data_IF_210591436170
#
_entry.id   IF_210591436170
#
_cell.length_a   1.000
_cell.length_b   1.000
_cell.length_c   1.000
_cell.angle_alpha   90.00
_cell.angle_beta   90.00
_cell.angle_gamma   90.00
#
_symmetry.space_group_name_H-M   'P 1'
#
loop_
_entity.id
_entity.type
_entity.pdbx_description
1 polymer ?
#
# COMPACT_ATOMS: atom_id res chain seq x y z
N UNK A 1 8.55 -5.90 13.67
CA UNK A 1 7.52 -7.14 13.31
C UNK A 1 6.85 -7.75 14.49
N UNK A 2 5.81 -8.60 14.84
CA UNK A 2 4.92 -9.12 15.56
C UNK A 2 4.37 -10.11 14.79
N UNK A 3 4.66 -11.27 15.30
CA UNK A 3 3.24 -12.46 15.00
C UNK A 3 2.41 -12.64 16.26
N UNK A 4 1.68 -12.38 16.06
CA UNK A 4 0.01 -12.95 16.87
C UNK A 4 -0.42 -13.49 17.04
N UNK A 5 -0.26 -14.67 16.24
CA UNK A 5 -0.41 -16.28 16.17
C UNK A 5 0.17 -16.71 14.65
N UNK A 6 -0.46 -18.19 14.35
CA UNK A 6 -0.09 -18.61 13.34
C UNK A 6 -0.78 -18.07 11.80
N UNK A 7 -1.70 -17.19 12.14
CA UNK A 7 -2.05 -16.66 10.46
C UNK A 7 -1.89 -15.11 10.64
N UNK A 8 -1.89 -14.43 12.09
CA UNK A 8 -1.74 -13.30 11.84
C UNK A 8 0.08 -12.79 12.00
N UNK A 9 0.33 -11.76 11.33
CA UNK A 9 1.47 -10.89 11.73
C UNK A 9 0.81 -9.79 11.37
N UNK A 10 1.68 -9.01 12.41
CA UNK A 10 1.60 -7.32 12.01
C UNK A 10 3.40 -6.69 12.11
N UNK A 11 3.47 -5.86 10.78
CA UNK A 11 4.81 -4.95 11.05
C UNK A 11 4.39 -3.44 10.61
N UNK A 12 5.50 -2.82 10.94
CA UNK A 12 5.68 -1.29 10.93
C UNK A 12 6.97 -0.59 11.21
N UNK A 13 6.89 0.27 11.19
CA UNK A 13 8.45 1.03 10.39
C UNK A 13 8.78 0.38 9.07
N UNK A 14 8.21 0.48 8.26
CA UNK A 14 8.73 0.24 6.98
C UNK A 14 9.39 0.98 6.34
N UNK A 15 10.96 0.53 5.50
CA UNK A 15 12.54 1.12 5.27
C UNK A 15 12.00 1.94 4.37
N UNK A 16 12.72 2.63 3.54
CA UNK A 16 12.86 3.01 2.01
C UNK A 16 12.21 4.27 1.85
N UNK A 17 11.93 4.48 0.89
CA UNK A 17 11.14 5.75 0.40
C UNK A 17 11.02 6.08 -1.36
N UNK A 18 10.96 4.70 -1.92
CA UNK A 18 10.83 3.97 -3.56
C UNK A 18 9.97 4.87 -3.48
N UNK A 19 9.22 5.60 -4.85
CA UNK A 19 8.60 6.35 -5.41
C UNK A 19 7.61 7.04 -4.12
N UNK A 20 7.91 7.64 -3.28
CA UNK A 20 7.45 8.38 -2.42
C UNK A 20 6.49 9.16 -2.56
N UNK A 21 4.62 9.00 -2.28
CA UNK A 21 3.24 10.31 -2.78
C UNK A 21 3.86 11.68 -1.56
N UNK A 22 4.00 12.45 -3.03
CA UNK A 22 4.09 14.23 -2.46
C UNK A 22 2.59 14.03 -1.77
N UNK A 23 1.65 13.59 -1.58
CA UNK A 23 0.44 13.71 -0.95
C UNK A 23 0.67 13.66 0.76
N UNK A 24 1.97 13.07 1.22
CA UNK A 24 2.40 12.92 2.34
C UNK A 24 3.15 14.45 3.00
N UNK A 25 3.37 15.64 2.07
CA UNK A 25 4.28 16.59 2.30
C UNK A 25 3.60 17.10 2.92
N UNK A 26 2.24 17.40 3.40
CA UNK A 26 1.13 18.06 4.01
C UNK A 26 1.00 17.11 5.79
N UNK A 27 1.01 16.27 5.41
CA UNK A 27 1.47 15.17 7.21
C UNK A 27 2.14 15.55 7.71
N UNK A 28 2.09 15.66 9.14
CA UNK A 28 2.52 15.99 10.59
C UNK A 28 2.40 14.97 11.56
N UNK A 29 3.85 14.64 12.62
CA UNK A 29 3.53 13.70 13.81
C UNK A 29 3.96 15.05 14.33
N UNK A 30 2.97 14.85 15.51
CA UNK A 30 3.05 15.77 16.83
C UNK A 30 4.78 15.22 17.49
N UNK A 31 5.82 15.24 17.63
CA UNK A 31 7.11 15.36 18.79
C UNK A 31 7.37 16.35 19.81
N UNK A 32 6.77 16.31 20.81
CA UNK A 32 7.13 17.01 22.15
C UNK A 32 6.38 18.37 21.33
N UNK A 33 6.88 19.80 21.26
CA UNK A 33 6.17 20.61 20.93
C UNK A 33 6.30 20.89 19.71
N UNK A 34 6.87 19.92 18.56
CA UNK A 34 7.10 20.12 17.12
C UNK A 34 6.12 19.44 16.47
N UNK A 35 5.99 20.13 15.31
CA UNK A 35 5.13 19.12 14.26
C UNK A 35 6.04 19.14 12.76
N UNK A 36 6.91 18.37 12.58
CA UNK A 36 7.82 17.96 11.56
C UNK A 36 6.96 17.38 10.40
N UNK A 37 7.45 16.76 9.52
CA UNK A 37 6.79 16.23 8.34
C UNK A 37 6.78 14.51 9.36
N UNK A 38 5.66 13.89 9.26
CA UNK A 38 5.22 12.59 9.01
C UNK A 38 5.75 11.21 9.15
N UNK A 39 7.02 10.69 9.66
CA UNK A 39 8.03 9.73 8.86
C UNK A 39 6.76 8.23 8.71
N UNK A 40 5.26 8.27 9.02
CA UNK A 40 4.66 7.06 9.39
C UNK A 40 5.40 6.04 9.92
N UNK A 41 5.97 6.31 10.91
CA UNK A 41 7.01 4.77 11.56
C UNK A 41 5.90 3.92 12.51
N UNK A 42 4.79 5.32 12.99
CA UNK A 42 3.42 4.11 13.25
C UNK A 42 2.81 3.65 12.37
N UNK A 43 2.83 3.40 11.37
CA UNK A 43 2.18 2.95 10.35
C UNK A 43 1.76 1.31 10.60
N UNK A 44 0.79 0.42 10.55
CA UNK A 44 0.90 -0.78 10.85
C UNK A 44 0.60 -1.70 9.26
N UNK A 45 0.91 -2.70 9.09
CA UNK A 45 0.59 -3.38 7.81
C UNK A 45 0.13 -5.06 8.36
N UNK A 46 -0.54 -5.79 7.92
CA UNK A 46 -0.97 -6.86 8.44
C UNK A 46 -1.05 -8.19 7.43
N UNK A 47 -0.12 -9.16 7.35
CA UNK A 47 -0.30 -9.90 6.93
C UNK A 47 -1.17 -11.09 7.47
N UNK A 48 -2.32 -11.82 6.79
CA UNK A 48 -3.29 -12.94 6.82
C UNK A 48 -2.60 -14.08 6.48
N UNK A 49 -2.71 -15.20 7.15
CA UNK A 49 -1.96 -16.52 6.66
C UNK A 49 -2.75 -17.69 6.72
N UNK A 50 -3.61 -18.10 5.75
CA UNK A 50 -4.59 -19.32 5.56
C UNK A 50 -4.82 -19.98 4.71
N UNK A 51 -4.36 -21.44 5.34
CA UNK A 51 -4.86 -22.38 3.94
C UNK A 51 -3.28 -22.32 2.79
N UNK A 52 -2.33 -21.84 3.62
CA UNK A 52 -0.95 -21.78 2.42
C UNK A 52 -1.10 -20.26 2.07
N UNK A 53 -2.14 -19.74 1.65
CA UNK A 53 -2.15 -18.19 1.25
C UNK A 53 -2.37 -17.10 2.43
N UNK A 54 -1.68 -16.16 1.36
CA UNK A 54 -1.46 -14.95 2.30
C UNK A 54 -1.74 -13.50 1.71
N UNK A 55 -2.50 -12.52 2.52
CA UNK A 55 -3.07 -11.29 1.72
C UNK A 55 -2.33 -10.77 2.82
N UNK A 56 -1.77 -9.46 2.46
CA UNK A 56 -1.25 -8.47 3.03
C UNK A 56 -2.61 -7.08 3.24
N UNK A 57 -2.70 -6.68 4.41
CA UNK A 57 -3.71 -5.31 4.60
C UNK A 57 -3.00 -4.06 4.98
N UNK A 58 -2.52 -3.48 4.07
CA UNK A 58 -2.01 -2.02 4.40
C UNK A 58 -3.34 -1.05 4.37
N UNK A 59 -3.71 -0.18 5.23
CA UNK A 59 -4.43 1.22 5.26
C UNK A 59 -4.35 2.10 3.98
N UNK A 60 -3.86 3.37 4.27
CA UNK A 60 -3.77 4.14 3.41
C UNK A 60 -2.03 3.99 2.25
N UNK A 61 -1.51 3.17 3.28
CA UNK A 61 0.08 2.66 2.64
C UNK A 61 0.96 3.86 2.76
N UNK A 62 0.83 5.30 3.55
CA UNK A 62 1.64 6.10 3.84
C UNK A 62 3.43 6.07 3.33
N UNK A 63 4.03 4.64 3.94
CA UNK A 63 5.29 3.98 3.69
C UNK A 63 5.49 4.05 2.12
N UNK A 64 4.38 4.39 0.85
CA UNK A 64 4.33 3.51 0.08
C UNK A 64 4.14 2.43 -0.47
N UNK A 65 3.29 1.95 -1.31
CA UNK A 65 2.72 0.71 -1.52
C UNK A 65 4.15 -0.16 -1.97
N UNK A 66 5.28 0.19 -2.59
CA UNK A 66 6.45 -0.80 -3.00
C UNK A 66 6.81 -0.70 -2.11
N UNK A 67 7.30 0.30 -0.96
CA UNK A 67 8.08 -0.40 0.14
C UNK A 67 7.13 -0.83 1.06
N UNK A 68 6.32 -0.94 1.78
CA UNK A 68 5.68 -2.10 2.45
C UNK A 68 5.46 -3.67 1.43
N UNK A 69 5.09 -3.59 0.76
CA UNK A 69 5.05 -4.74 -0.71
C UNK A 69 6.68 -5.55 -0.05
N UNK A 70 7.58 -4.33 -0.16
CA UNK A 70 9.24 -5.29 -0.12
C UNK A 70 9.40 -5.33 1.20
N UNK A 71 8.76 -5.26 2.22
CA UNK A 71 8.83 -5.62 3.75
C UNK A 71 7.98 -6.61 3.82
N UNK A 72 7.15 -6.69 3.70
CA UNK A 72 5.92 -8.18 3.11
C UNK A 72 6.91 -9.19 2.89
N UNK A 73 7.50 -8.93 1.63
CA UNK A 73 8.32 -9.84 1.16
C UNK A 73 9.41 -10.60 1.90
N UNK A 74 10.03 -9.83 2.40
CA UNK A 74 11.28 -9.54 3.78
C UNK A 74 11.01 -10.50 4.79
N UNK A 75 9.39 -10.36 5.22
CA UNK A 75 9.04 -10.91 5.82
C UNK A 75 8.57 -12.81 5.52
N UNK A 76 7.66 -12.61 4.76
CA UNK A 76 7.72 -14.09 3.91
C UNK A 76 8.37 -15.32 3.50
N UNK A 77 9.39 -14.10 3.10
CA UNK A 77 10.26 -15.16 1.77
C UNK A 77 9.85 -15.34 0.36
N UNK A 78 8.48 -14.44 0.69
CA UNK A 78 7.67 -14.31 -0.83
C UNK A 78 7.08 -13.34 -0.86
N UNK A 79 6.30 -13.08 -2.61
CA UNK A 79 5.14 -12.29 -2.46
C UNK A 79 3.84 -12.56 -1.62
N UNK A 80 2.93 -11.84 -1.36
CA UNK A 80 1.55 -12.13 -0.84
C UNK A 80 1.18 -12.54 -2.25
N UNK A 81 0.10 -13.12 -1.63
CA UNK A 81 -0.86 -14.01 -3.00
C UNK A 81 -1.97 -12.91 -2.93
N UNK A 82 -2.22 -11.91 -2.27
CA UNK A 82 -3.03 -10.61 -2.65
C UNK A 82 -2.79 -9.56 -1.37
N UNK A 83 -3.32 -8.08 -2.18
CA UNK A 83 -3.07 -7.12 -1.73
C UNK A 83 -3.93 -6.12 -1.19
N UNK A 84 -4.59 -5.72 -0.11
CA UNK A 84 -5.22 -4.96 0.05
C UNK A 84 -5.11 -3.82 0.71
N UNK A 85 -4.93 -2.41 -0.19
CA UNK A 85 -4.53 -1.02 0.06
C UNK A 85 -4.95 0.05 -0.11
N UNK A 86 -5.05 1.14 0.27
CA UNK A 86 -5.02 2.28 -0.30
C UNK A 86 -3.24 2.62 -0.87
N UNK A 87 -3.48 3.13 -2.22
CA UNK A 87 -2.21 3.53 -2.55
C UNK A 87 -1.32 5.05 -2.45
N UNK A 88 -2.24 5.75 -1.72
CA UNK A 88 -2.00 7.48 -1.67
C UNK A 88 -1.31 7.90 -2.35
N UNK A 89 -2.35 7.94 -3.53
CA UNK A 89 -2.09 8.31 -5.02
C UNK A 89 -2.67 9.21 -5.14
N UNK A 90 -3.78 10.18 -4.13
CA UNK A 90 -4.31 11.42 -4.21
C UNK A 90 -4.57 12.14 -3.06
N UNK A 91 -4.41 13.71 -3.13
CA UNK A 91 -4.13 14.00 -1.95
C UNK A 91 -5.12 15.00 -1.90
N UNK A 92 -6.34 14.76 -0.99
CA UNK A 92 -7.25 15.34 -0.98
C UNK A 92 -7.57 16.86 -0.38
N UNK A 93 -6.87 17.35 0.14
CA UNK A 93 -6.69 18.36 0.39
C UNK A 93 -6.72 19.32 -0.69
N UNK A 94 -5.64 18.79 -1.30
CA UNK A 94 -5.37 19.50 -2.84
C UNK A 94 -6.23 19.29 -4.01
N UNK A 95 -7.16 18.36 -3.73
CA UNK A 95 -7.86 18.24 -5.15
C UNK A 95 -7.25 17.41 -6.14
N UNK A 96 -5.57 16.47 -5.52
CA UNK A 96 -4.57 16.19 -6.66
C UNK A 96 -4.41 14.67 -6.44
N UNK A 97 -3.93 14.24 -8.00
CA UNK A 97 -3.62 13.32 -8.25
C UNK A 97 -2.16 13.41 -8.24
N UNK A 98 -1.19 12.09 -7.52
CA UNK A 98 -0.10 12.27 -8.10
C UNK A 98 0.46 12.75 -9.86
N UNK A 99 1.33 12.67 -9.71
CA UNK A 99 1.99 12.67 -11.05
C UNK A 99 1.75 11.94 -11.99
N UNK A 100 1.29 11.70 -13.18
CA UNK A 100 1.60 10.43 -14.26
C UNK A 100 2.99 9.52 -14.02
N UNK A 101 3.93 10.28 -13.80
CA UNK A 101 4.73 9.55 -14.00
C UNK A 101 5.31 9.09 -12.69
N UNK A 102 4.73 9.10 -11.23
CA UNK A 102 4.99 8.73 -10.40
C UNK A 102 3.97 7.33 -10.24
N UNK A 103 2.55 8.07 -10.67
CA UNK A 103 1.57 6.75 -11.00
C UNK A 103 2.57 5.96 -11.99
N UNK A 104 3.18 6.05 -13.48
CA UNK A 104 3.49 4.95 -13.89
C UNK A 104 4.67 4.08 -13.22
N UNK A 105 5.14 5.05 -13.13
CA UNK A 105 6.67 4.34 -12.11
C UNK A 105 5.89 3.07 -10.80
N UNK A 106 5.30 3.76 -10.30
CA UNK A 106 4.52 2.71 -8.97
C UNK A 106 3.96 1.29 -9.73
N UNK A 107 3.04 1.56 -10.94
CA UNK A 107 2.48 0.60 -12.14
C UNK A 107 3.53 -0.26 -12.41
N UNK A 108 4.97 -0.02 -13.37
CA UNK A 108 5.69 -0.55 -13.45
C UNK A 108 6.64 -1.85 -12.16
N UNK A 109 6.39 -1.10 -10.99
CA UNK A 109 6.95 -1.95 -10.56
C UNK A 109 5.68 -3.13 -9.64
N UNK A 110 4.37 -2.71 -9.29
CA UNK A 110 3.68 -3.91 -9.23
C UNK A 110 3.52 -4.81 -10.43
N UNK A 111 3.84 -4.31 -11.28
CA UNK A 111 3.93 -4.83 -12.58
C UNK A 111 4.66 -6.51 -12.61
N UNK A 112 5.68 -5.89 -11.98
CA UNK A 112 7.09 -6.85 -11.82
C UNK A 112 6.97 -8.03 -10.94
N UNK A 113 6.37 -7.87 -9.63
CA UNK A 113 6.04 -8.67 -8.69
C UNK A 113 5.71 -9.67 -9.06
N UNK A 114 5.34 -10.92 -8.32
CA UNK A 114 4.82 -11.78 -8.25
C UNK A 114 3.31 -12.04 -7.75
N UNK A 115 2.77 -10.65 -6.91
CA UNK A 115 1.33 -10.98 -6.39
C UNK A 115 0.37 -11.17 -7.67
N UNK A 116 -0.94 -11.93 -7.20
CA UNK A 116 -1.54 -11.90 -7.86
C UNK A 116 -2.87 -11.10 -8.29
N UNK A 117 -3.56 -10.40 -7.04
CA UNK A 117 -4.11 -9.58 -7.33
C UNK A 117 -4.00 -8.33 -5.92
N UNK A 118 -4.31 -7.28 -6.48
CA UNK A 118 -4.35 -5.87 -5.91
C UNK A 118 -5.36 -5.37 -5.86
N UNK A 119 -6.24 -5.32 -5.14
CA UNK A 119 -7.42 -4.28 -4.27
C UNK A 119 -7.07 -3.07 -3.82
N UNK A 120 -7.82 -2.11 -4.63
CA UNK A 120 -7.04 -1.02 -3.93
C UNK A 120 -8.09 0.10 -3.98
N UNK A 121 -8.62 1.21 -3.74
CA UNK A 121 -9.44 2.48 -3.54
C UNK A 121 -9.17 3.36 -2.43
N UNK A 122 -10.40 4.25 -1.93
CA UNK A 122 -9.84 5.37 -1.28
C UNK A 122 -8.75 6.49 -1.53
N UNK A 123 -7.77 6.63 -0.61
CA UNK A 123 -6.91 7.06 -1.07
C UNK A 123 -6.21 7.00 -2.68
N UNK A 124 -6.10 6.01 -3.30
CA UNK A 124 -5.44 6.06 -4.40
C UNK A 124 -5.95 6.69 -5.88
N UNK A 125 -7.39 7.19 -5.18
CA UNK A 125 -7.78 8.24 -6.03
C UNK A 125 -8.29 7.75 -7.66
N UNK A 126 -9.42 8.02 -8.59
CA UNK A 126 -10.07 7.81 -9.66
C UNK A 126 -8.53 7.38 -10.70
N UNK A 127 -8.09 8.53 -10.95
CA UNK A 127 -7.03 8.81 -12.18
C UNK A 127 -6.24 7.85 -11.91
N UNK A 128 -5.43 7.80 -10.49
CA UNK A 128 -4.87 6.85 -10.47
C UNK A 128 -4.93 5.41 -10.34
N UNK A 129 -6.03 4.62 -9.90
CA UNK A 129 -6.89 3.78 -10.48
C UNK A 129 -6.81 3.48 -11.99
N UNK A 130 -7.43 4.26 -12.56
CA UNK A 130 -7.62 4.18 -14.08
C UNK A 130 -6.71 3.90 -14.78
N UNK A 131 -5.65 4.92 -14.56
CA UNK A 131 -3.94 4.50 -14.94
C UNK A 131 -3.48 3.22 -14.52
N UNK A 132 -3.64 2.82 -13.21
CA UNK A 132 -2.84 1.84 -12.95
C UNK A 132 -3.40 0.36 -13.23
N UNK A 133 -4.95 0.83 -13.98
CA UNK A 133 -5.93 -0.28 -14.15
C UNK A 133 -4.73 -0.98 -15.24
N UNK A 134 -4.84 0.38 -16.76
CA UNK A 134 -4.08 -0.16 -18.15
C UNK A 134 -3.19 -0.75 -17.87
N UNK A 135 -2.37 -0.50 -16.76
CA UNK A 135 -0.82 -1.23 -16.44
C UNK A 135 -0.76 -2.99 -16.16
N UNK A 136 -2.08 -3.28 -15.21
CA UNK A 136 -1.61 -4.33 -14.46
C UNK A 136 -3.05 -4.83 -14.65
N UNK A 137 -3.97 -4.56 -15.74
CA UNK A 137 -5.01 -5.33 -16.02
C UNK A 137 -5.74 -6.12 -15.16
N UNK A 138 -5.95 -7.37 -15.07
CA UNK A 138 -7.54 -7.86 -14.35
C UNK A 138 -6.74 -8.33 -12.70
N UNK A 139 -5.33 -7.79 -12.60
CA UNK A 139 -4.53 -8.04 -11.33
C UNK A 139 -4.92 -7.16 -10.73
N UNK A 140 -5.44 -5.90 -11.13
CA UNK A 140 -6.03 -4.58 -10.28
C UNK A 140 -7.83 -5.04 -10.17
N UNK A 141 -7.97 -4.81 -8.88
CA UNK A 141 -9.84 -4.42 -8.51
C UNK A 141 -10.20 -3.53 -7.72
N UNK A 142 -11.27 -3.03 -7.71
CA UNK A 142 -11.29 -2.25 -7.05
C UNK A 142 -11.83 -2.69 -5.31
N UNK A 143 -11.75 -1.96 -4.15
CA UNK A 143 -12.01 -2.65 -2.86
C UNK A 143 -13.44 -1.46 -2.31
N UNK A 144 -14.46 -1.53 -3.29
CA UNK A 144 -16.08 -0.74 -2.44
C UNK A 144 -16.10 -1.40 -0.71
N UNK A 145 -16.66 -0.97 -0.08
CA UNK A 145 -16.80 -0.97 0.96
C UNK A 145 -18.39 -2.28 1.05
N UNK A 146 -18.66 -3.19 1.57
CA UNK A 146 -19.09 -3.95 1.67
C UNK A 146 -19.10 -5.21 0.82
N UNK A 147 -17.47 -5.66 0.01
CA UNK A 147 -16.99 -6.48 -0.75
C UNK A 147 -16.93 -7.13 -0.55
N UNK A 148 -16.84 -8.94 -0.97
CA UNK A 148 -15.99 -9.89 -0.74
C UNK A 148 -15.15 -10.57 -1.57
N UNK A 149 -14.21 -10.81 -0.88
CA UNK A 149 -13.16 -11.40 -2.01
C UNK A 149 -12.13 -12.45 -2.01
N UNK A 150 -12.14 -13.46 -3.11
CA UNK A 150 -11.76 -14.80 -2.81
C UNK A 150 -10.13 -14.96 -2.86
N UNK A 151 -9.46 -15.07 -2.05
CA UNK A 151 -7.86 -15.21 -2.62
C UNK A 151 -7.30 -16.68 -2.81
#
# INVERSE_FOLDING_TARGET
MQKLDDELTVFSAVPGRELWSGANDTLREKIGEDYPRDAFRHEQDLLVTENGKTALFAGCAHCGIVNILKSAEDVLGRAPDAVFAGFHLYNPSLGKSEPDELVDAVGEKLRGDKVAHYFTGHCTGKEAYERLKRKLGDRLGEMPAGSDFTV
#
